data_IF_089495605481
#
_entry.id   IF_089495605481
#
_cell.length_a   1.000
_cell.length_b   1.000
_cell.length_c   1.000
_cell.angle_alpha   90.00
_cell.angle_beta   90.00
_cell.angle_gamma   90.00
#
_symmetry.space_group_name_H-M   'P 1'
#
loop_
_entity.id
_entity.type
_entity.pdbx_description
1 polymer ?
#
# COMPACT_ATOMS: atom_id res chain seq x y z
N UNK A 1 -5.49 -9.64 -10.15
CA UNK A 1 -5.77 -9.48 -8.74
C UNK A 1 -3.97 -9.48 -8.17
N UNK A 2 -3.01 -9.19 -7.48
CA UNK A 2 -1.45 -9.10 -7.40
C UNK A 2 -1.26 -8.78 -6.45
N UNK A 3 -1.70 -7.74 -6.01
CA UNK A 3 -0.82 -7.32 -4.37
C UNK A 3 -1.52 -8.20 -3.39
N UNK A 4 -2.56 -9.22 -3.50
CA UNK A 4 -3.25 -9.90 -2.17
C UNK A 4 -1.82 -11.17 -2.16
N UNK A 5 -1.06 -11.16 -2.81
CA UNK A 5 -0.03 -13.04 -2.54
C UNK A 5 1.06 -12.33 -1.86
N UNK A 6 1.24 -11.23 -1.97
CA UNK A 6 3.19 -10.69 -1.22
C UNK A 6 2.32 -10.17 0.46
N UNK A 7 1.16 -9.55 0.51
CA UNK A 7 0.75 -9.19 1.93
C UNK A 7 0.85 -10.48 3.36
N UNK A 8 1.06 -9.99 4.13
CA UNK A 8 1.23 -11.06 5.09
C UNK A 8 -0.26 -10.88 5.88
N UNK A 9 -0.48 -12.56 6.21
CA UNK A 9 -1.97 -12.13 6.73
C UNK A 9 -2.63 -11.51 8.00
N UNK A 10 -1.14 -11.02 8.56
CA UNK A 10 -1.33 -10.03 9.94
C UNK A 10 -1.95 -8.69 9.20
N UNK A 11 -0.93 -8.56 8.24
CA UNK A 11 -1.48 -6.65 8.09
C UNK A 11 -2.65 -6.95 7.03
N UNK A 12 -3.53 -8.15 6.30
CA UNK A 12 -4.95 -7.91 6.15
C UNK A 12 -5.60 -8.13 7.00
N UNK A 13 -5.41 -8.53 8.51
CA UNK A 13 -6.46 -8.80 9.40
C UNK A 13 -6.47 -7.15 10.42
N UNK A 14 -5.07 -6.58 10.31
CA UNK A 14 -5.21 -5.17 10.80
C UNK A 14 -5.75 -4.27 9.96
N UNK A 15 -5.81 -4.14 8.67
CA UNK A 15 -6.75 -3.11 8.04
C UNK A 15 -7.93 -3.30 8.00
N UNK A 16 -8.48 -5.02 7.84
CA UNK A 16 -10.52 -4.63 8.49
C UNK A 16 -10.47 -4.11 9.43
N UNK A 17 -10.10 -4.66 10.74
CA UNK A 17 -10.05 -4.20 12.21
C UNK A 17 -10.24 -2.51 11.94
N UNK A 18 -8.71 -1.83 10.89
CA UNK A 18 -9.22 -0.47 10.74
C UNK A 18 -10.00 -0.10 10.71
N UNK A 19 -11.03 -0.56 9.46
CA UNK A 19 -11.74 0.06 8.33
C UNK A 19 -13.24 -0.13 9.78
N UNK A 20 -13.10 -1.55 10.00
CA UNK A 20 -14.47 -1.77 11.26
C UNK A 20 -14.38 -0.29 12.09
N UNK A 21 -13.04 -0.18 12.79
CA UNK A 21 -13.35 1.05 13.73
C UNK A 21 -13.67 2.25 13.25
N UNK A 22 -12.96 2.65 12.51
CA UNK A 22 -13.04 4.06 11.48
C UNK A 22 -14.86 4.20 11.44
N UNK A 23 -15.44 2.83 10.43
CA UNK A 23 -16.74 2.98 10.37
C UNK A 23 -17.84 2.87 11.62
N UNK A 24 -17.37 2.25 12.97
CA UNK A 24 -18.06 2.58 14.29
C UNK A 24 -17.65 3.66 14.56
N UNK A 25 -16.80 4.68 14.61
CA UNK A 25 -16.38 5.20 15.56
C UNK A 25 -17.01 7.06 14.75
N UNK A 26 -16.77 6.46 13.22
CA UNK A 26 -17.69 7.63 12.36
C UNK A 26 -19.19 7.88 11.76
N UNK A 27 -19.69 6.83 12.13
CA UNK A 27 -21.03 6.40 11.63
C UNK A 27 -21.06 6.12 10.06
N UNK A 28 -19.91 6.50 9.54
CA UNK A 28 -19.57 6.32 7.68
C UNK A 28 -18.85 5.40 7.37
N UNK A 29 -19.62 4.89 6.24
CA UNK A 29 -19.27 3.09 5.63
C UNK A 29 -16.98 3.80 5.23
N UNK A 30 -16.53 3.29 5.92
CA UNK A 30 -15.10 2.95 5.19
C UNK A 30 -14.64 1.77 5.24
N UNK A 31 -13.75 1.73 3.57
CA UNK A 31 -13.95 0.73 2.87
C UNK A 31 -12.14 0.27 3.24
N UNK A 32 -12.07 -1.20 2.51
CA UNK A 32 -10.66 -1.13 2.51
C UNK A 32 -10.02 -0.49 0.97
N UNK A 33 -10.66 -0.58 0.24
CA UNK A 33 -10.22 0.31 -0.97
C UNK A 33 -9.60 1.56 -0.42
N UNK A 34 -10.64 2.43 0.26
CA UNK A 34 -9.97 3.30 0.68
C UNK A 34 -8.83 3.65 1.77
N UNK A 35 -9.47 2.80 2.23
CA UNK A 35 -8.48 2.51 3.49
C UNK A 35 -6.44 2.22 2.93
N UNK A 36 -6.59 1.13 1.65
CA UNK A 36 -5.14 0.84 1.08
C UNK A 36 -5.21 2.02 0.08
N UNK A 37 -5.95 2.81 -0.31
CA UNK A 37 -5.69 4.00 -1.75
C UNK A 37 -4.84 4.69 -1.02
N UNK A 38 -5.65 5.22 0.75
CA UNK A 38 -4.96 6.59 1.50
C UNK A 38 -3.66 6.67 1.50
N UNK A 39 -3.69 4.90 2.21
CA UNK A 39 -2.25 4.81 3.02
C UNK A 39 -1.34 4.58 1.92
N UNK A 40 -1.41 3.69 0.77
CA UNK A 40 -0.10 3.74 -0.17
C UNK A 40 -0.18 5.60 -0.85
N UNK A 41 -0.84 6.35 -0.92
CA UNK A 41 -0.54 7.73 -1.31
C UNK A 41 -0.01 8.46 -0.41
N UNK A 42 -0.30 8.31 0.85
CA UNK A 42 -0.05 9.27 2.06
C UNK A 42 1.77 8.15 2.13
N UNK A 43 2.36 7.12 1.80
CA UNK A 43 3.63 6.41 2.47
C UNK A 43 4.41 7.16 0.81
N UNK A 44 3.81 6.77 0.25
CA UNK A 44 4.36 7.61 -1.18
C UNK A 44 5.27 8.92 -1.12
N UNK A 45 3.92 9.25 -0.87
CA UNK A 45 3.89 11.20 -0.77
C UNK A 45 5.53 11.05 0.08
N UNK A 46 5.27 10.42 1.40
CA UNK A 46 6.50 10.61 2.49
C UNK A 46 7.79 10.12 2.30
N UNK A 47 7.75 9.12 1.15
CA UNK A 47 9.04 8.73 0.87
C UNK A 47 9.57 9.43 -0.31
N UNK A 48 8.47 9.96 -1.41
CA UNK A 48 9.15 11.40 -1.90
C UNK A 48 9.61 12.14 -1.81
N UNK A 49 9.59 13.05 -0.80
CA UNK A 49 9.59 13.78 0.22
C UNK A 49 10.99 13.60 0.60
N UNK A 50 11.19 12.01 1.53
CA UNK A 50 12.73 11.80 1.86
C UNK A 50 13.41 11.50 0.82
N UNK A 51 13.51 11.11 -0.71
CA UNK A 51 14.07 10.19 -1.53
C UNK A 51 13.95 10.80 -2.38
N UNK A 52 13.56 11.42 -3.39
CA UNK A 52 13.05 12.31 -4.78
C UNK A 52 13.07 14.48 -4.26
N UNK A 53 13.28 14.71 -3.45
CA UNK A 53 12.78 16.09 -3.55
C UNK A 53 11.44 16.35 -3.22
N UNK A 54 10.87 15.86 -2.78
CA UNK A 54 9.26 15.84 -2.59
C UNK A 54 8.50 15.39 -4.07
N UNK A 55 9.02 15.37 -5.16
CA UNK A 55 8.43 15.29 -6.50
C UNK A 55 7.95 13.41 -6.48
N UNK A 56 7.00 13.27 -6.98
CA UNK A 56 6.34 11.97 -7.10
C UNK A 56 7.22 11.20 -8.28
N UNK A 57 7.13 9.98 -7.96
CA UNK A 57 7.95 9.13 -9.20
C UNK A 57 7.26 9.04 -10.23
N UNK A 58 7.77 9.01 -11.27
CA UNK A 58 7.24 9.09 -12.41
C UNK A 58 7.15 7.73 -12.97
N UNK A 59 5.94 6.43 -13.85
CA UNK A 59 5.56 5.80 -14.46
C UNK A 59 6.80 4.89 -14.91
N UNK A 60 6.94 4.10 -14.25
CA UNK A 60 8.37 3.14 -14.80
C UNK A 60 8.32 2.63 -16.71
N UNK A 61 8.60 2.85 -17.66
CA UNK A 61 8.15 2.22 -19.09
C UNK A 61 8.59 0.87 -18.62
N UNK A 62 9.71 -0.05 -17.82
CA UNK A 62 9.96 -1.26 -17.72
C UNK A 62 9.29 -1.57 -16.78
N UNK A 63 8.38 -1.10 -16.27
CA UNK A 63 7.38 -1.86 -15.14
C UNK A 63 6.83 -3.51 -15.71
N UNK A 64 7.32 -4.85 -14.64
CA UNK A 64 6.79 -5.87 -15.02
C UNK A 64 4.79 -5.63 -15.24
N UNK A 65 4.17 -6.39 -15.95
CA UNK A 65 3.02 -6.27 -16.25
C UNK A 65 2.16 -6.96 -14.94
N UNK A 66 1.08 -6.45 -14.42
CA UNK A 66 0.61 -7.36 -13.15
C UNK A 66 0.65 -8.51 -12.92
N UNK A 67 0.92 -9.32 -12.18
CA UNK A 67 1.31 -10.51 -11.42
C UNK A 67 2.74 -10.79 -11.43
N UNK A 68 3.61 -9.82 -11.84
CA UNK A 68 5.04 -10.35 -11.71
C UNK A 68 5.82 -9.35 -10.77
N UNK A 69 6.41 -10.18 -9.64
CA UNK A 69 7.29 -9.52 -8.80
C UNK A 69 8.54 -9.25 -9.58
N UNK A 70 8.78 -7.39 -8.83
CA UNK A 70 9.94 -6.77 -9.34
C UNK A 70 10.46 -7.95 -8.08
N UNK A 71 11.92 -8.24 -7.86
CA UNK A 71 12.67 -9.20 -7.16
C UNK A 71 12.18 -9.24 -5.86
N UNK A 72 12.45 -10.09 -5.24
CA UNK A 72 12.79 -10.53 -3.55
C UNK A 72 13.85 -9.81 -3.00
N UNK A 73 13.88 -8.43 -2.12
CA UNK A 73 15.31 -7.56 -1.54
C UNK A 73 16.13 -8.93 -1.37
N UNK A 74 17.19 -9.29 -1.64
CA UNK A 74 18.03 -10.00 -0.82
C UNK A 74 17.93 -10.23 0.47
N UNK A 75 18.05 -11.58 0.89
CA UNK A 75 18.47 -11.43 2.41
C UNK A 75 19.81 -11.38 3.16
N UNK A 76 19.69 -10.21 3.87
CA UNK A 76 21.05 -10.12 4.94
C UNK A 76 21.31 -11.00 5.58
N UNK A 77 21.83 -12.06 5.02
CA UNK A 77 22.77 -13.30 6.22
C UNK A 77 24.43 -12.75 6.49
#
# INVERSE_FOLDING_TARGET
MVLQTSVRPSVRRLARSVCNGVTRATGERFTLRQFLTEAVEQHAARLAERHNDGRPWPDDPRALPPGRSIGEPPDPR
#
